data_IF_413717832456
#
_entry.id   IF_413717832456
#
_cell.length_a   1.000
_cell.length_b   1.000
_cell.length_c   1.000
_cell.angle_alpha   90.00
_cell.angle_beta   90.00
_cell.angle_gamma   90.00
#
_symmetry.space_group_name_H-M   'P 1'
#
loop_
_entity.id
_entity.type
_entity.pdbx_description
1 polymer ?
#
# COMPACT_ATOMS: atom_id res chain seq x y z
N UNK A 1 -13.09 -14.79 13.11
CA UNK A 1 -12.40 -13.87 12.67
C UNK A 1 -13.32 -12.55 12.90
N UNK A 2 -12.34 -11.41 13.82
CA UNK A 2 -13.63 -10.47 13.65
C UNK A 2 -13.52 -9.45 13.05
N UNK A 3 -12.03 -9.27 11.50
CA UNK A 3 -12.10 -8.91 10.28
C UNK A 3 -11.33 -9.55 9.33
N UNK A 4 -11.57 -9.42 8.17
CA UNK A 4 -10.63 -9.84 7.43
C UNK A 4 -9.45 -8.95 6.85
N UNK A 5 -8.20 -9.67 6.95
CA UNK A 5 -6.81 -8.59 6.72
C UNK A 5 -6.19 -9.06 5.80
N UNK A 6 -6.07 -8.28 5.25
CA UNK A 6 -5.52 -7.93 3.78
C UNK A 6 -4.30 -7.72 3.56
N UNK A 7 -3.19 -7.94 3.37
CA UNK A 7 -1.95 -7.32 3.42
C UNK A 7 -1.32 -6.87 2.28
N UNK A 8 -1.07 -5.65 2.20
CA UNK A 8 -0.22 -5.41 1.08
C UNK A 8 1.33 -5.56 1.09
N UNK A 9 1.62 -6.52 -0.59
CA UNK A 9 3.01 -6.88 -0.44
C UNK A 9 3.90 -6.52 -1.58
N UNK A 10 4.90 -6.30 -1.11
CA UNK A 10 6.09 -5.45 -2.07
C UNK A 10 6.71 -7.21 -3.11
N UNK A 11 6.76 -6.59 -4.40
CA UNK A 11 7.18 -7.71 -5.18
C UNK A 11 9.12 -7.48 -5.00
N UNK A 12 9.38 -6.17 -5.09
CA UNK A 12 10.70 -5.45 -4.92
C UNK A 12 11.80 -6.16 -4.06
N UNK A 13 11.75 -7.70 -4.03
CA UNK A 13 13.15 -8.20 -3.68
C UNK A 13 13.69 -9.20 -4.11
N UNK A 14 13.89 -9.17 -5.80
CA UNK A 14 14.62 -9.68 -6.68
C UNK A 14 15.28 -8.55 -7.50
N UNK A 15 16.56 -8.47 -8.14
CA UNK A 15 16.41 -8.03 -9.38
C UNK A 15 16.25 -7.90 -10.41
N UNK A 16 15.48 -6.40 -10.86
CA UNK A 16 15.39 -6.25 -12.11
C UNK A 16 16.30 -5.52 -13.45
N UNK A 17 16.09 -5.49 -14.88
CA UNK A 17 16.80 -4.61 -15.78
C UNK A 17 16.38 -3.37 -15.59
N UNK A 18 15.59 -2.71 -15.41
CA UNK A 18 14.99 -1.43 -14.79
C UNK A 18 15.76 -0.60 -13.76
N UNK A 19 16.05 -1.17 -12.73
CA UNK A 19 16.54 -1.30 -11.48
C UNK A 19 18.17 -1.16 -11.78
N UNK A 20 18.77 -1.99 -12.36
CA UNK A 20 19.36 -2.81 -12.47
C UNK A 20 20.45 -1.38 -13.32
N UNK A 21 20.18 -0.74 -14.76
CA UNK A 21 20.48 -0.30 -14.96
C UNK A 21 20.66 1.67 -14.75
N UNK A 22 19.79 1.61 -13.44
CA UNK A 22 19.50 2.88 -12.48
C UNK A 22 20.65 2.80 -11.32
N UNK A 23 20.41 2.00 -10.56
CA UNK A 23 20.84 1.73 -9.07
C UNK A 23 22.30 0.95 -9.22
N UNK A 24 22.35 -0.01 -10.05
CA UNK A 24 23.43 -0.41 -10.23
C UNK A 24 22.87 -2.26 -10.45
N UNK A 25 24.38 -3.11 -10.69
CA UNK A 25 23.36 -4.81 -10.81
C UNK A 25 23.17 -5.31 -9.29
N UNK A 26 22.28 -6.03 -9.39
CA UNK A 26 21.73 -6.39 -8.43
C UNK A 26 20.82 -6.05 -7.24
N UNK A 27 20.55 -4.72 -7.61
CA UNK A 27 19.71 -3.64 -6.72
C UNK A 27 18.20 -5.09 -6.14
N UNK A 28 18.01 -4.48 -5.21
CA UNK A 28 16.83 -4.79 -4.14
C UNK A 28 16.15 -3.56 -3.64
N UNK A 29 15.21 -4.02 -2.80
CA UNK A 29 15.06 -3.13 -1.92
C UNK A 29 15.81 -3.13 -0.41
N UNK A 30 16.45 -4.31 -0.42
CA UNK A 30 17.62 -4.88 0.42
C UNK A 30 18.67 -3.60 0.31
N UNK A 31 18.65 -3.60 -0.93
CA UNK A 31 20.02 -2.47 -1.32
C UNK A 31 20.09 -1.16 -0.14
N UNK A 32 19.13 -0.58 0.14
CA UNK A 32 18.66 0.53 0.62
C UNK A 32 18.64 0.33 2.21
N UNK A 33 17.51 -0.67 2.83
CA UNK A 33 17.49 -0.88 4.15
C UNK A 33 18.33 -1.54 4.48
N UNK A 34 19.69 -2.05 4.17
CA UNK A 34 21.23 -2.28 4.71
C UNK A 34 21.97 -1.08 4.85
N UNK A 35 21.95 -0.09 3.83
CA UNK A 35 22.79 0.62 3.91
C UNK A 35 21.94 1.83 4.69
N UNK A 36 21.35 2.04 5.41
CA UNK A 36 20.45 3.03 6.40
C UNK A 36 21.37 3.10 7.53
N UNK A 37 21.25 4.02 8.06
CA UNK A 37 21.86 4.37 9.03
C UNK A 37 21.25 5.38 10.20
N UNK A 38 21.58 5.51 11.29
CA UNK A 38 20.70 6.27 12.59
C UNK A 38 20.68 7.86 12.35
N UNK A 39 19.53 8.21 12.42
CA UNK A 39 19.47 10.28 12.04
C UNK A 39 19.52 10.71 13.32
N UNK A 40 19.27 10.32 14.44
CA UNK A 40 19.63 10.87 16.13
C UNK A 40 19.56 9.63 17.12
N UNK A 41 19.94 9.91 18.15
CA UNK A 41 20.33 8.77 18.87
C UNK A 41 19.64 8.16 19.48
N UNK A 42 19.17 6.55 19.45
CA UNK A 42 17.94 5.78 19.34
C UNK A 42 17.47 5.37 18.57
N UNK A 43 17.63 5.63 16.89
CA UNK A 43 16.84 5.74 16.35
C UNK A 43 17.43 4.13 15.47
N UNK A 44 16.06 3.19 15.25
CA UNK A 44 16.35 2.03 14.76
C UNK A 44 16.42 1.95 13.58
N UNK A 45 17.52 1.83 13.15
CA UNK A 45 17.89 1.63 11.74
C UNK A 45 19.78 1.46 11.65
N UNK A 46 20.19 0.46 10.95
CA UNK A 46 19.39 -0.05 9.87
C UNK A 46 18.46 -1.67 10.65
N UNK A 47 17.80 -1.63 10.32
CA UNK A 47 16.22 -2.49 10.49
C UNK A 47 16.71 -4.03 9.80
N UNK A 48 16.68 -4.94 10.44
CA UNK A 48 17.15 -6.09 9.99
C UNK A 48 16.02 -7.36 10.15
N UNK A 49 16.31 -8.20 9.53
CA UNK A 49 14.80 -9.10 9.38
C UNK A 49 15.86 -10.51 10.49
N UNK A 50 14.42 -11.30 11.09
CA UNK A 50 14.92 -12.15 11.92
C UNK A 50 14.66 -13.36 10.82
N UNK A 51 13.64 -14.15 11.34
CA UNK A 51 13.18 -15.58 10.38
C UNK A 51 13.70 -15.74 8.79
N UNK A 52 13.31 -14.88 7.88
CA UNK A 52 13.32 -15.13 6.74
C UNK A 52 14.88 -14.49 6.11
N UNK A 53 15.89 -13.41 7.02
CA UNK A 53 16.83 -12.65 6.29
C UNK A 53 16.66 -12.37 5.02
N UNK A 54 17.61 -11.43 4.66
CA UNK A 54 17.23 -10.55 3.31
C UNK A 54 17.10 -11.92 2.05
N UNK A 55 16.04 -12.04 1.91
CA UNK A 55 15.47 -13.07 0.90
C UNK A 55 15.20 -12.68 -0.13
N UNK A 56 15.26 -13.52 -1.37
CA UNK A 56 14.73 -13.19 -2.79
C UNK A 56 13.37 -13.90 -2.81
N UNK A 57 12.49 -13.07 -3.69
CA UNK A 57 11.40 -13.31 -3.76
C UNK A 57 11.26 -14.50 -5.07
N UNK A 58 12.21 -15.07 -5.38
CA UNK A 58 12.12 -16.08 -6.59
C UNK A 58 12.46 -17.43 -6.27
N UNK A 59 12.50 -17.60 -4.94
CA UNK A 59 12.76 -18.52 -4.38
C UNK A 59 11.33 -18.48 -3.84
N UNK A 60 10.72 -19.86 -3.80
CA UNK A 60 9.12 -20.28 -3.15
C UNK A 60 9.06 -20.72 -1.96
N UNK A 61 10.03 -21.16 -1.30
CA UNK A 61 10.67 -21.68 -0.11
C UNK A 61 10.43 -20.18 0.91
N UNK A 62 10.51 -19.15 0.47
CA UNK A 62 10.76 -17.82 1.00
C UNK A 62 8.80 -17.39 0.98
N UNK A 63 8.20 -17.49 0.00
CA UNK A 63 7.16 -17.30 -0.39
C UNK A 63 5.91 -18.23 0.51
N UNK A 64 6.41 -19.36 0.89
CA UNK A 64 5.71 -20.21 1.44
C UNK A 64 5.73 -19.84 2.93
N UNK A 65 6.87 -19.10 3.53
CA UNK A 65 7.34 -19.43 4.93
C UNK A 65 6.72 -18.25 5.04
N UNK A 66 6.72 -16.95 4.35
CA UNK A 66 5.60 -15.78 4.74
C UNK A 66 4.26 -16.03 4.50
N UNK A 67 3.64 -16.66 3.41
CA UNK A 67 2.23 -17.10 3.25
C UNK A 67 2.08 -17.91 4.94
N UNK A 68 2.99 -18.55 5.48
CA UNK A 68 2.40 -19.66 6.65
C UNK A 68 2.68 -18.55 8.01
N UNK A 69 3.50 -18.09 8.11
CA UNK A 69 3.54 -16.85 8.63
C UNK A 69 2.31 -15.59 9.19
N UNK A 70 1.77 -15.33 7.91
CA UNK A 70 0.78 -14.22 7.71
C UNK A 70 -0.63 -15.14 7.99
N UNK A 71 -0.90 -16.72 7.53
CA UNK A 71 -1.67 -17.59 8.17
C UNK A 71 -1.62 -17.53 9.92
N UNK A 72 -0.47 -17.72 10.33
CA UNK A 72 -0.60 -18.06 12.00
C UNK A 72 -1.15 -16.67 12.56
N UNK A 73 -0.85 -15.75 11.91
CA UNK A 73 -0.56 -14.13 12.59
C UNK A 73 -2.22 -13.91 12.21
N UNK A 74 -3.14 -14.22 11.37
CA UNK A 74 -4.61 -14.19 11.30
C UNK A 74 -4.57 -13.24 10.14
N UNK A 75 -3.93 -13.12 9.25
CA UNK A 75 -3.90 -12.25 7.82
C UNK A 75 -4.52 -13.34 6.71
N UNK A 76 -5.81 -12.82 5.95
CA UNK A 76 -6.12 -13.58 5.36
C UNK A 76 -5.55 -13.84 3.51
N UNK A 77 -4.93 -12.93 3.44
CA UNK A 77 -4.18 -13.49 1.87
C UNK A 77 -3.62 -11.74 1.86
N UNK A 78 -3.08 -12.07 0.84
CA UNK A 78 -1.66 -10.89 0.28
C UNK A 78 -2.50 -10.09 -0.97
N UNK A 79 -1.97 -8.55 -1.12
CA UNK A 79 -2.82 -7.46 -1.94
C UNK A 79 -1.13 -7.31 -2.30
N UNK A 80 -0.79 -8.05 -3.71
CA UNK A 80 0.51 -7.74 -4.36
C UNK A 80 0.36 -6.87 -5.27
N UNK A 81 1.18 -5.65 -5.03
CA UNK A 81 1.68 -4.51 -5.67
C UNK A 81 1.73 -4.96 -7.63
N UNK A 82 0.31 -4.57 -8.11
CA UNK A 82 0.51 -5.26 -9.35
C UNK A 82 1.48 -3.85 -10.32
N UNK A 83 2.11 -4.02 -11.45
CA UNK A 83 3.17 -3.00 -12.11
C UNK A 83 2.27 -3.31 -13.81
N UNK A 84 1.44 -2.84 -14.24
CA UNK A 84 0.95 -2.15 -15.82
C UNK A 84 1.29 -1.41 -16.32
N UNK A 85 2.40 -1.13 -16.73
CA UNK A 85 2.72 0.59 -17.36
C UNK A 85 2.06 0.61 -18.80
N UNK A 86 1.65 -0.15 -19.52
CA UNK A 86 0.54 -0.04 -20.58
C UNK A 86 1.55 -0.74 -21.51
N UNK A 87 1.09 -0.70 -22.92
CA UNK A 87 1.37 -1.53 -23.78
C UNK A 87 2.04 -3.25 -23.55
N UNK A 88 1.17 -3.79 -22.71
CA UNK A 88 1.69 -5.06 -22.37
C UNK A 88 3.07 -5.02 -21.42
N UNK A 89 3.75 -3.92 -21.17
CA UNK A 89 4.20 -3.75 -20.16
C UNK A 89 4.90 -3.78 -18.99
N UNK A 90 5.08 -4.64 -18.20
CA UNK A 90 5.16 -5.50 -16.79
C UNK A 90 6.35 -5.32 -16.01
N UNK A 91 6.36 -4.79 -14.67
CA UNK A 91 7.21 -4.97 -14.00
C UNK A 91 7.12 -5.74 -12.65
N UNK A 92 8.51 -6.49 -12.08
CA UNK A 92 8.15 -6.74 -10.69
C UNK A 92 7.05 -8.05 -10.97
N UNK A 93 6.78 -8.77 -11.86
CA UNK A 93 5.42 -9.77 -12.13
C UNK A 93 6.06 -10.90 -11.66
N UNK A 94 7.36 -11.03 -11.49
CA UNK A 94 8.02 -12.56 -11.57
C UNK A 94 7.08 -13.42 -10.09
N UNK A 95 7.30 -12.57 -9.09
CA UNK A 95 6.92 -13.85 -8.11
C UNK A 95 5.24 -14.14 -7.92
N UNK A 96 4.85 -12.98 -8.36
CA UNK A 96 3.48 -13.17 -8.70
C UNK A 96 2.86 -14.16 -9.45
N UNK A 97 3.42 -14.19 -10.72
CA UNK A 97 3.03 -15.18 -12.29
C UNK A 97 3.72 -16.39 -11.70
N UNK A 98 5.01 -16.75 -10.70
CA UNK A 98 5.14 -17.90 -10.14
C UNK A 98 4.15 -18.62 -9.25
N UNK A 99 3.66 -17.57 -8.39
CA UNK A 99 2.78 -18.07 -7.41
C UNK A 99 1.22 -18.79 -8.12
N UNK A 100 1.08 -18.10 -8.94
CA UNK A 100 -0.80 -18.23 -9.68
C UNK A 100 0.00 -19.34 -10.80
N UNK A 101 0.76 -19.50 -11.30
CA UNK A 101 1.38 -20.80 -12.03
C UNK A 101 1.42 -22.22 -11.67
N UNK A 102 2.35 -22.12 -10.02
CA UNK A 102 2.74 -22.77 -9.46
C UNK A 102 1.05 -23.49 -8.49
N UNK A 103 0.54 -22.83 -8.00
CA UNK A 103 -0.70 -22.92 -7.51
C UNK A 103 -0.14 -22.68 -5.74
N UNK A 104 1.27 -22.43 -5.57
CA UNK A 104 1.69 -22.70 -4.51
C UNK A 104 2.62 -20.95 -3.92
N UNK A 105 2.21 -20.78 -2.62
CA UNK A 105 1.97 -20.82 -1.53
C UNK A 105 0.40 -20.87 -1.90
N UNK A 106 -0.57 -22.20 -1.60
CA UNK A 106 -2.07 -21.91 -1.06
C UNK A 106 -2.64 -21.11 -0.17
N UNK A 107 -2.19 -19.98 -0.44
CA UNK A 107 -2.60 -18.71 0.13
C UNK A 107 -3.63 -17.49 -0.79
N UNK A 108 -4.56 -17.15 -0.16
CA UNK A 108 -5.16 -16.36 -0.76
C UNK A 108 -4.59 -14.88 -1.07
N UNK A 109 -4.70 -14.06 -2.11
CA UNK A 109 -4.57 -13.06 -3.17
C UNK A 109 -5.45 -12.39 -3.69
N UNK A 110 -5.19 -11.11 -3.52
CA UNK A 110 -5.65 -9.90 -4.87
C UNK A 110 -4.50 -9.06 -5.58
N UNK A 111 -5.12 -7.92 -5.96
CA UNK A 111 -3.97 -7.40 -6.83
C UNK A 111 -4.26 -5.85 -6.32
N UNK A 112 -3.19 -5.17 -6.37
CA UNK A 112 -3.35 -3.80 -6.50
C UNK A 112 -2.30 -3.01 -7.79
N UNK A 113 -3.05 -2.77 -8.44
CA UNK A 113 -2.47 -2.07 -9.85
C UNK A 113 -1.95 -0.52 -9.21
N UNK A 114 -0.17 -0.67 -9.21
CA UNK A 114 0.83 0.58 -8.92
C UNK A 114 0.67 1.81 -9.98
N UNK A 115 -0.77 2.11 -10.58
CA UNK A 115 -0.77 2.85 -11.98
C UNK A 115 0.07 4.30 -12.01
N UNK A 116 1.33 4.22 -11.22
CA UNK A 116 2.14 5.75 -10.96
C UNK A 116 3.55 5.62 -11.93
N UNK A 117 3.85 6.36 -12.35
CA UNK A 117 5.22 6.73 -13.09
C UNK A 117 6.91 6.12 -11.81
N UNK A 118 7.28 5.18 -12.46
CA UNK A 118 8.56 5.28 -12.01
C UNK A 118 9.43 5.95 -12.07
N UNK A 119 10.54 7.00 -10.95
CA UNK A 119 11.24 8.08 -10.99
C UNK A 119 12.35 7.60 -9.98
N UNK A 120 13.40 8.42 -10.99
CA UNK A 120 14.30 8.10 -9.48
C UNK A 120 14.43 9.19 -8.25
N UNK A 121 13.73 10.12 -7.83
CA UNK A 121 13.27 11.20 -7.00
C UNK A 121 12.21 10.09 -5.68
N UNK A 122 11.93 8.95 -5.73
CA UNK A 122 11.61 7.56 -5.34
C UNK A 122 12.51 7.53 -4.11
N UNK A 123 14.44 7.62 -4.74
CA UNK A 123 15.40 7.56 -3.92
C UNK A 123 16.11 8.60 -3.81
N UNK A 124 16.21 9.30 -3.15
CA UNK A 124 16.86 10.32 -3.23
C UNK A 124 18.41 10.22 -3.15
N UNK A 125 19.18 9.16 -3.56
CA UNK A 125 20.63 8.84 -3.53
C UNK A 125 21.06 9.15 -4.30
N UNK A 126 20.08 9.46 -5.36
CA UNK A 126 21.04 10.27 -6.98
C UNK A 126 20.47 11.23 -7.58
N UNK A 127 20.89 12.66 -8.08
CA UNK A 127 20.47 13.63 -8.19
C UNK A 127 19.66 13.53 -9.00
N UNK A 128 18.31 14.35 -9.48
CA UNK A 128 17.18 14.09 -10.29
C UNK A 128 15.76 13.62 -10.48
N UNK A 129 15.22 14.12 -11.50
CA UNK A 129 13.63 13.21 -11.34
C UNK A 129 13.69 12.76 -12.88
N UNK A 130 15.01 11.89 -12.96
CA UNK A 130 14.45 11.06 -14.32
C UNK A 130 13.84 10.06 -14.45
N UNK A 131 12.72 9.88 -15.50
CA UNK A 131 12.11 8.48 -15.59
C UNK A 131 12.47 7.36 -15.88
N UNK A 132 12.18 6.33 -15.01
CA UNK A 132 12.74 5.02 -15.45
C UNK A 132 11.53 4.12 -15.79
N UNK A 133 10.36 4.08 -15.98
CA UNK A 133 9.34 3.84 -16.60
C UNK A 133 7.46 4.81 -16.22
N UNK A 134 7.54 5.29 -17.51
CA UNK A 134 6.34 5.68 -17.69
C UNK A 134 5.12 5.02 -17.66
N UNK A 135 4.17 5.52 -16.29
CA UNK A 135 2.87 4.99 -16.64
C UNK A 135 1.92 5.36 -17.99
N UNK A 136 1.54 4.17 -18.86
CA UNK A 136 0.54 4.75 -19.79
C UNK A 136 -0.68 4.25 -20.25
N UNK A 137 -1.65 4.96 -20.32
CA UNK A 137 -3.13 4.45 -20.40
C UNK A 137 -3.79 4.43 -22.20
N UNK A 138 -3.06 3.65 -23.10
CA UNK A 138 -3.28 3.73 -24.19
C UNK A 138 -4.09 3.51 -24.95
N UNK A 139 -5.75 3.05 -23.79
CA UNK A 139 -7.10 3.06 -24.43
C UNK A 139 -7.04 1.28 -24.72
N UNK A 140 -8.46 0.84 -25.11
CA UNK A 140 -9.07 -0.31 -25.11
C UNK A 140 -8.17 -1.91 -26.19
N UNK A 141 -7.52 -1.51 -26.24
CA UNK A 141 -6.20 -2.39 -26.51
C UNK A 141 -5.95 -3.05 -25.78
N UNK A 142 -4.97 -1.62 -25.21
CA UNK A 142 -4.19 -2.30 -23.60
C UNK A 142 -5.16 -2.72 -22.52
N UNK A 143 -6.14 -2.76 -22.46
CA UNK A 143 -7.33 -3.00 -21.48
C UNK A 143 -7.47 -3.93 -21.70
N UNK A 144 -7.90 -4.24 -22.54
CA UNK A 144 -8.45 -5.92 -23.26
C UNK A 144 -7.00 -6.51 -22.63
N UNK A 145 -5.89 -6.21 -23.43
CA UNK A 145 -4.74 -6.93 -22.65
C UNK A 145 -4.26 -7.55 -21.70
N UNK A 146 -4.75 -6.06 -20.68
CA UNK A 146 -4.14 -6.36 -19.17
C UNK A 146 -5.15 -6.53 -18.70
N UNK A 147 -6.73 -7.24 -18.79
CA UNK A 147 -7.98 -7.74 -18.61
C UNK A 147 -7.70 -9.19 -18.61
N UNK A 148 -7.24 -9.66 -19.54
CA UNK A 148 -6.60 -10.95 -20.62
C UNK A 148 -5.74 -11.27 -19.55
N UNK A 149 -4.64 -10.40 -19.34
CA UNK A 149 -3.53 -11.12 -18.24
C UNK A 149 -4.12 -11.43 -16.81
N UNK A 150 -4.70 -10.20 -16.28
CA UNK A 150 -5.21 -10.93 -14.87
C UNK A 150 -6.54 -11.74 -14.80
N UNK A 151 -7.23 -12.39 -15.71
CA UNK A 151 -7.90 -13.11 -16.04
C UNK A 151 -8.08 -14.49 -15.54
N UNK A 152 -6.44 -15.26 -15.78
CA UNK A 152 -6.08 -16.08 -14.69
C UNK A 152 -6.28 -16.18 -13.91
N UNK A 153 -6.15 -14.97 -12.58
CA UNK A 153 -5.76 -14.41 -11.51
C UNK A 153 -7.15 -14.71 -10.74
N UNK A 154 -7.88 -14.06 -11.24
CA UNK A 154 -9.45 -14.11 -11.18
C UNK A 154 -10.19 -14.79 -11.12
N UNK A 155 -9.67 -15.73 -11.73
CA UNK A 155 -10.14 -17.37 -11.67
C UNK A 155 -10.12 -18.08 -10.70
N UNK A 156 -9.03 -17.88 -10.22
CA UNK A 156 -7.92 -18.97 -9.20
C UNK A 156 -8.63 -19.30 -8.11
N UNK A 157 -8.83 -20.04 -7.21
CA UNK A 157 -9.80 -20.38 -6.43
C UNK A 157 -9.10 -19.16 -5.09
N UNK A 158 -8.52 -19.01 -5.10
CA UNK A 158 -7.28 -18.07 -3.82
C UNK A 158 -7.68 -16.80 -4.19
N UNK A 159 -8.34 -16.25 -5.39
CA UNK A 159 -8.63 -14.79 -5.16
C UNK A 159 -9.74 -14.26 -4.71
N UNK A 160 -8.89 -13.25 -3.72
CA UNK A 160 -10.42 -12.88 -2.96
C UNK A 160 -11.06 -12.20 -3.76
N UNK A 161 -12.02 -12.03 -3.14
CA UNK A 161 -13.88 -12.05 -3.29
C UNK A 161 -14.27 -11.38 -2.31
N UNK A 162 -15.54 -9.86 -2.56
CA UNK A 162 -16.43 -9.26 -2.12
C UNK A 162 -17.07 -8.99 -2.69
N UNK A 163 -18.43 -9.43 -2.11
CA UNK A 163 -19.85 -10.32 -2.29
C UNK A 163 -19.76 -11.17 -3.86
N UNK A 164 -18.79 -12.00 -4.26
CA UNK A 164 -18.85 -13.32 -5.54
C UNK A 164 -17.66 -11.99 -6.19
N UNK A 165 -17.27 -11.10 -6.45
CA UNK A 165 -16.63 -10.28 -7.14
C UNK A 165 -14.73 -10.39 -6.69
N UNK A 166 -14.37 -10.24 -7.62
CA UNK A 166 -12.87 -10.33 -8.07
C UNK A 166 -12.66 -8.96 -7.19
N UNK A 167 -11.61 -8.82 -6.31
CA UNK A 167 -11.30 -7.55 -5.79
C UNK A 167 -9.97 -6.96 -6.11
N UNK A 168 -10.24 -5.76 -7.40
CA UNK A 168 -8.72 -5.46 -7.80
C UNK A 168 -8.65 -3.74 -7.22
N UNK A 169 -7.81 -3.36 -6.81
CA UNK A 169 -7.07 -2.01 -6.07
C UNK A 169 -6.51 -0.53 -7.41
N UNK A 170 -6.97 0.22 -7.71
CA UNK A 170 -6.32 0.76 -8.28
C UNK A 170 -5.45 2.36 -7.14
N UNK A 171 -4.15 2.78 -7.15
CA UNK A 171 -3.35 2.99 -6.28
C UNK A 171 -3.56 5.16 -6.89
N UNK A 172 -4.04 4.88 -7.57
CA UNK A 172 -3.44 6.44 -8.42
C UNK A 172 -5.08 6.25 -9.69
N UNK A 173 -6.66 6.84 -8.87
CA UNK A 173 -7.74 6.68 -9.80
C UNK A 173 -7.73 8.37 -10.19
N UNK A 174 -7.08 9.10 -10.13
CA UNK A 174 -7.12 10.66 -9.96
C UNK A 174 -6.12 11.24 -11.74
N UNK A 175 -5.37 10.80 -11.11
CA UNK A 175 -4.39 11.06 -12.77
C UNK A 175 -4.78 9.63 -13.69
N UNK A 176 -5.39 8.95 -13.53
CA UNK A 176 -6.28 7.65 -14.79
C UNK A 176 -7.23 8.82 -15.29
N UNK A 177 -7.46 9.34 -16.18
CA UNK A 177 -8.84 10.16 -17.05
C UNK A 177 -9.52 9.09 -17.36
N UNK A 178 -9.43 7.60 -17.70
CA UNK A 178 -10.56 6.81 -18.58
C UNK A 178 -10.64 5.58 -17.19
N UNK A 179 -10.55 6.14 -15.95
CA UNK A 179 -10.85 5.12 -15.02
C UNK A 179 -12.17 4.96 -15.01
N UNK A 180 -13.37 5.47 -15.56
CA UNK A 180 -14.34 5.03 -15.74
C UNK A 180 -14.82 4.06 -16.67
N UNK A 181 -13.98 4.53 -17.91
CA UNK A 181 -14.38 3.47 -18.97
C UNK A 181 -14.09 2.34 -18.62
N UNK A 182 -12.74 2.16 -18.50
CA UNK A 182 -11.82 1.40 -17.85
C UNK A 182 -12.26 0.36 -16.89
N UNK A 183 -13.45 0.58 -15.93
CA UNK A 183 -14.06 -0.20 -14.88
C UNK A 183 -15.40 -1.00 -15.72
N UNK A 184 -15.71 0.15 -16.50
CA UNK A 184 -17.18 -0.48 -17.00
C UNK A 184 -16.55 -1.92 -18.37
N UNK A 185 -15.53 -1.25 -19.16
CA UNK A 185 -15.17 -2.34 -19.92
C UNK A 185 -14.56 -4.06 -19.24
N UNK A 186 -14.11 -3.69 -17.79
CA UNK A 186 -13.52 -4.94 -17.50
C UNK A 186 -14.99 -5.51 -16.70
N UNK A 187 -15.60 -4.85 -16.34
CA UNK A 187 -17.10 -5.29 -15.21
C UNK A 187 -18.22 -6.17 -16.39
N UNK A 188 -17.80 -5.56 -17.88
CA UNK A 188 -18.32 -6.44 -19.08
C UNK A 188 -17.31 -7.75 -19.23
N UNK A 189 -16.26 -7.41 -19.89
CA UNK A 189 -15.86 -8.40 -19.97
C UNK A 189 -15.14 -9.85 -18.81
N UNK A 190 -15.52 -9.54 -17.43
CA UNK A 190 -15.79 -10.58 -16.54
C UNK A 190 -16.89 -10.84 -16.77
N UNK A 191 -17.86 -10.32 -16.79
CA UNK A 191 -19.33 -11.33 -17.11
C UNK A 191 -19.38 -11.72 -18.31
N UNK A 192 -18.93 -11.23 -19.44
CA UNK A 192 -18.66 -12.69 -20.85
C UNK A 192 -17.95 -13.67 -20.51
N UNK A 193 -16.74 -13.61 -19.30
CA UNK A 193 -15.75 -14.47 -19.17
C UNK A 193 -16.55 -15.28 -17.52
N UNK A 194 -17.51 -15.05 -17.07
CA UNK A 194 -18.11 -15.86 -15.84
C UNK A 194 -17.92 -15.73 -14.66
N UNK A 195 -17.87 -14.42 -14.60
CA UNK A 195 -17.85 -14.13 -13.12
C UNK A 195 -18.82 -12.66 -13.07
N UNK A 196 -19.14 -12.77 -11.64
CA UNK A 196 -20.49 -11.71 -11.38
C UNK A 196 -20.27 -10.10 -11.36
N UNK A 197 -18.89 -9.70 -12.21
CA UNK A 197 -18.15 -8.54 -12.22
C UNK A 197 -16.67 -8.36 -11.44
N UNK A 198 -16.09 -7.12 -11.28
CA UNK A 198 -15.52 -6.79 -10.77
C UNK A 198 -15.31 -6.06 -9.47
N UNK A 199 -14.99 -5.89 -8.44
CA UNK A 199 -15.09 -5.15 -7.62
C UNK A 199 -13.70 -4.17 -7.14
N UNK A 200 -14.27 -2.74 -7.67
CA UNK A 200 -13.25 -1.90 -7.70
C UNK A 200 -13.14 -1.63 -6.50
N UNK A 201 -11.74 -1.13 -5.88
CA UNK A 201 -11.39 -0.05 -4.54
C UNK A 201 -10.84 0.79 -5.35
N UNK A 202 -10.81 2.34 -4.72
CA UNK A 202 -10.26 2.88 -5.17
C UNK A 202 -9.07 3.59 -4.11
N UNK A 203 -8.03 3.59 -4.09
CA UNK A 203 -6.94 3.60 -2.81
C UNK A 203 -6.63 5.42 -2.83
N UNK A 204 -6.76 5.95 -1.84
CA UNK A 204 -7.17 7.29 -1.46
C UNK A 204 -5.80 7.55 -0.46
N UNK A 205 -5.31 8.86 -1.12
CA UNK A 205 -4.19 9.54 -0.28
C UNK A 205 -4.40 10.51 0.66
N UNK A 206 -5.44 10.37 1.02
CA UNK A 206 -6.67 11.33 1.60
C UNK A 206 -6.08 12.53 2.28
N UNK A 207 -5.24 13.49 1.45
CA UNK A 207 -4.49 15.01 2.21
C UNK A 207 -4.99 15.53 1.54
N UNK A 208 -5.39 15.65 0.07
CA UNK A 208 -5.58 16.53 -0.83
C UNK A 208 -6.86 15.93 -1.52
N UNK A 209 -7.75 17.21 -1.73
CA UNK A 209 -8.95 16.72 -2.58
C UNK A 209 -8.69 17.38 -3.73
N UNK A 210 -8.66 16.23 -4.62
CA UNK A 210 -8.72 16.70 -5.97
C UNK A 210 -9.62 16.49 -6.97
N UNK A 211 -10.18 17.96 -7.69
CA UNK A 211 -11.34 18.51 -8.26
C UNK A 211 -10.95 17.72 -9.80
N UNK A 212 -11.67 16.93 -10.26
CA UNK A 212 -11.42 16.59 -11.90
C UNK A 212 -11.87 17.73 -12.45
N UNK A 213 -11.62 18.70 -13.54
CA UNK A 213 -12.13 19.69 -14.13
C UNK A 213 -12.68 19.04 -15.42
N UNK A 214 -13.51 20.01 -16.30
CA UNK A 214 -14.40 19.39 -17.47
C UNK A 214 -13.57 19.33 -18.45
N UNK A 215 -12.34 19.97 -18.57
CA UNK A 215 -11.16 19.39 -19.29
C UNK A 215 -10.43 18.01 -19.59
N UNK A 216 -10.67 17.50 -18.11
CA UNK A 216 -9.99 16.47 -17.78
C UNK A 216 -8.88 16.65 -16.92
N UNK A 217 -8.55 17.96 -16.10
CA UNK A 217 -7.48 18.24 -15.62
C UNK A 217 -7.30 18.30 -14.02
N UNK A 218 -7.08 18.03 -13.08
CA UNK A 218 -6.73 18.29 -11.81
C UNK A 218 -6.46 19.07 -11.07
N UNK A 219 -7.53 19.87 -10.54
CA UNK A 219 -7.37 20.76 -9.37
C UNK A 219 -7.22 20.34 -8.04
N UNK A 220 -6.11 20.96 -7.55
CA UNK A 220 -5.82 20.65 -5.80
C UNK A 220 -6.21 21.48 -4.90
N UNK A 221 -7.99 20.68 -3.95
CA UNK A 221 -8.40 21.53 -3.45
C UNK A 221 -7.96 21.41 -1.95
N UNK A 222 -7.91 22.01 -1.08
CA UNK A 222 -7.33 22.07 0.46
C UNK A 222 -8.59 20.86 1.05
N UNK A 223 -8.12 20.10 1.60
CA UNK A 223 -8.63 18.96 1.91
C UNK A 223 -9.04 19.84 3.03
N UNK A 224 -10.37 19.36 3.56
CA UNK A 224 -10.86 19.29 5.37
C UNK A 224 -11.35 17.96 5.77
N UNK A 225 -9.78 18.69 7.15
CA UNK A 225 -9.27 17.42 7.40
C UNK A 225 -10.23 17.00 8.69
N UNK A 226 -11.66 17.09 8.61
CA UNK A 226 -12.50 16.83 9.75
C UNK A 226 -13.52 15.81 9.06
N UNK A 227 -13.45 16.08 8.17
CA UNK A 227 -14.13 14.92 7.23
C UNK A 227 -13.28 14.74 6.34
N UNK A 228 -13.89 13.51 5.30
CA UNK A 228 -13.47 12.79 4.59
C UNK A 228 -14.76 12.79 3.39
N UNK A 229 -15.68 12.76 3.70
CA UNK A 229 -17.18 12.66 3.10
C UNK A 229 -16.73 13.37 1.60
N UNK A 230 -16.69 14.06 1.31
CA UNK A 230 -16.52 14.88 -0.21
C UNK A 230 -15.20 13.87 -1.64
N UNK A 231 -14.31 13.58 -0.13
CA UNK A 231 -13.73 12.61 -1.19
C UNK A 231 -13.53 11.37 -1.40
N UNK A 232 -14.58 10.61 -0.86
CA UNK A 232 -14.98 9.25 -0.83
C UNK A 232 -16.36 9.10 -1.96
N UNK A 233 -17.25 10.37 -1.71
CA UNK A 233 -17.89 9.93 -2.59
C UNK A 233 -17.96 10.58 -4.31
N UNK A 234 -16.84 11.81 -4.00
CA UNK A 234 -15.99 11.14 -5.87
C UNK A 234 -15.32 10.40 -6.41
N UNK A 235 -14.98 9.52 -5.20
CA UNK A 235 -14.79 8.18 -5.73
C UNK A 235 -15.35 7.42 -6.12
N UNK A 236 -16.99 7.30 -5.55
CA UNK A 236 -18.14 6.22 -5.48
C UNK A 236 -18.70 7.28 -6.71
N UNK A 237 -18.86 8.39 -7.12
CA UNK A 237 -19.22 8.96 -8.20
C UNK A 237 -18.41 8.74 -9.59
N UNK A 238 -17.13 8.23 -9.66
CA UNK A 238 -16.43 7.48 -10.52
C UNK A 238 -16.99 6.23 -10.71
N UNK A 239 -17.30 5.46 -10.27
CA UNK A 239 -17.97 3.96 -10.23
C UNK A 239 -17.85 3.05 -9.64
N UNK A 240 -16.37 3.41 -8.65
CA UNK A 240 -15.46 2.31 -7.47
C UNK A 240 -16.53 2.21 -6.64
N UNK A 241 -16.45 1.11 -6.37
CA UNK A 241 -17.24 0.08 -5.52
C UNK A 241 -17.11 0.06 -3.94
N UNK A 242 -15.63 0.56 -3.84
CA UNK A 242 -15.34 0.84 -2.18
C UNK A 242 -13.81 1.55 -2.12
N UNK A 243 -13.10 2.12 -1.22
CA UNK A 243 -12.48 2.70 -0.98
C UNK A 243 -11.24 2.49 -0.04
N UNK A 244 -10.09 2.10 -0.35
CA UNK A 244 -9.02 2.14 0.86
C UNK A 244 -8.13 3.68 1.52
N UNK A 245 -8.58 4.67 2.48
CA UNK A 245 -8.18 5.77 2.81
C UNK A 245 -6.67 5.13 3.34
N UNK A 246 -5.68 6.14 2.92
CA UNK A 246 -4.44 5.75 3.81
C UNK A 246 -4.23 7.08 4.47
N UNK A 247 -4.90 6.97 5.65
CA UNK A 247 -5.17 8.17 6.76
C UNK A 247 -3.77 8.66 7.08
N UNK A 248 -2.56 8.40 6.74
CA UNK A 248 -1.05 8.57 7.25
C UNK A 248 -1.02 10.41 7.57
N UNK A 249 -1.67 10.88 6.15
CA UNK A 249 -1.24 12.82 5.98
C UNK A 249 -1.76 13.31 6.45
N UNK A 250 -3.54 12.98 7.08
CA UNK A 250 -4.79 13.59 7.34
C UNK A 250 -3.61 13.30 8.93
N UNK A 251 -3.32 12.48 9.53
CA UNK A 251 -2.95 12.17 10.77
C UNK A 251 -2.39 12.80 10.95
N UNK A 252 -1.04 13.33 10.46
CA UNK A 252 0.09 14.30 10.09
C UNK A 252 -0.19 15.38 10.67
N UNK A 253 -0.97 16.22 9.75
CA UNK A 253 -1.48 17.33 9.46
C UNK A 253 -2.28 17.64 10.48
N UNK A 254 -2.97 16.90 11.34
CA UNK A 254 -3.86 17.10 12.25
C UNK A 254 -3.09 16.93 13.54
N UNK A 255 -2.29 16.23 14.14
CA UNK A 255 -1.08 16.44 14.98
C UNK A 255 -0.49 17.85 14.95
N UNK A 256 0.07 17.99 13.92
CA UNK A 256 1.12 19.14 13.82
C UNK A 256 0.34 20.37 13.83
N UNK A 257 -0.67 20.61 13.09
CA UNK A 257 -1.31 21.21 12.69
C UNK A 257 -0.72 21.92 11.10
N UNK A 258 -1.41 22.27 9.89
CA UNK A 258 -1.22 22.65 8.70
C UNK A 258 -0.31 23.27 8.83
N UNK A 259 -0.16 24.40 8.84
CA UNK A 259 0.55 25.80 8.55
C UNK A 259 2.19 25.18 9.49
N UNK A 260 2.24 24.45 10.36
CA UNK A 260 3.53 24.58 11.09
C UNK A 260 4.34 23.28 10.26
N UNK A 261 3.55 22.08 9.27
CA UNK A 261 3.61 21.47 8.52
C UNK A 261 5.02 22.24 7.23
N UNK A 262 3.91 22.90 6.92
CA UNK A 262 4.19 24.00 5.74
C UNK A 262 5.43 24.34 5.98
N UNK A 263 5.18 25.53 6.86
CA UNK A 263 6.47 25.73 7.68
C UNK A 263 7.80 25.09 7.62
N UNK A 264 7.45 23.82 8.13
CA UNK A 264 8.86 23.09 8.82
C UNK A 264 9.74 22.50 7.49
N UNK A 265 8.69 21.98 6.70
CA UNK A 265 9.27 21.50 5.53
C UNK A 265 10.20 22.63 4.61
N UNK A 266 9.48 23.92 4.68
CA UNK A 266 10.25 25.04 4.17
C UNK A 266 11.33 24.92 5.15
N UNK A 267 11.52 25.28 5.84
CA UNK A 267 12.52 25.40 6.96
C UNK A 267 13.79 24.16 6.54
N UNK A 268 12.87 23.14 6.68
CA UNK A 268 14.20 21.76 5.80
C UNK A 268 14.79 22.13 4.86
N UNK A 269 14.43 22.63 4.22
CA UNK A 269 14.69 23.01 2.70
C UNK A 269 15.93 23.82 2.81
N UNK A 270 15.31 25.11 3.48
CA UNK A 270 16.72 25.99 3.59
C UNK A 270 17.77 25.60 4.53
N UNK A 271 17.53 24.73 5.82
CA UNK A 271 18.16 24.12 6.53
C UNK A 271 18.72 23.24 6.45
N UNK A 272 19.35 22.33 5.78
CA UNK A 272 20.07 20.78 5.54
C UNK A 272 19.89 20.09 6.68
N UNK A 273 20.48 21.20 8.13
CA UNK A 273 21.11 20.48 9.20
C UNK A 273 20.23 20.02 10.44
N UNK A 274 18.81 20.38 9.98
CA UNK A 274 17.48 20.64 10.93
C UNK A 274 17.34 19.14 11.23
N UNK A 275 17.32 18.40 12.63
CA UNK A 275 16.70 17.29 13.04
C UNK A 275 15.57 16.80 12.52
N UNK A 276 15.42 15.66 12.00
CA UNK A 276 14.31 14.64 11.40
C UNK A 276 12.97 14.84 12.25
N UNK A 277 12.09 14.56 11.29
CA UNK A 277 10.99 15.05 11.97
C UNK A 277 10.22 13.55 12.61
N UNK A 278 10.03 13.85 13.95
CA UNK A 278 9.58 12.87 14.73
C UNK A 278 7.67 12.81 14.86
N UNK A 279 7.18 11.94 14.87
CA UNK A 279 5.97 11.51 15.21
C UNK A 279 5.39 10.77 16.19
N UNK A 280 4.81 11.17 17.34
CA UNK A 280 4.97 10.04 18.16
C UNK A 280 3.48 9.01 17.95
N UNK A 281 3.88 7.87 17.97
CA UNK A 281 3.03 7.22 17.33
C UNK A 281 1.75 7.02 17.56
N UNK A 282 1.46 6.49 19.20
CA UNK A 282 0.40 6.25 19.82
C UNK A 282 -0.62 7.89 20.00
N UNK A 283 0.14 9.17 19.85
CA UNK A 283 -0.60 10.57 19.84
C UNK A 283 -1.31 10.82 18.23
N UNK A 284 -0.07 10.21 17.11
CA UNK A 284 -0.86 10.12 15.85
C UNK A 284 -1.83 9.55 15.31
N UNK A 285 -1.66 8.51 15.62
CA UNK A 285 -2.56 7.18 15.49
C UNK A 285 -4.43 7.71 15.53
N UNK A 286 -4.33 8.37 16.88
CA UNK A 286 -5.58 9.10 17.29
C UNK A 286 -6.20 9.88 16.13
N UNK A 287 -5.83 10.41 15.06
CA UNK A 287 -6.20 11.41 14.13
C UNK A 287 -6.41 10.36 12.54
N UNK A 288 -5.84 8.89 12.76
CA UNK A 288 -5.95 8.19 11.45
C UNK A 288 -7.01 7.99 11.10
N UNK A 289 -7.94 7.50 11.75
CA UNK A 289 -9.10 6.99 11.19
C UNK A 289 -10.10 8.65 10.98
N UNK A 290 -11.29 8.86 10.03
CA UNK A 290 -11.86 9.56 9.83
C UNK A 290 -13.49 9.03 10.28
N UNK A 291 -14.12 10.01 10.93
CA UNK A 291 -15.88 9.57 10.68
C UNK A 291 -16.54 8.51 9.50
N UNK A 292 -16.17 8.35 8.46
CA UNK A 292 -16.48 8.13 7.48
C UNK A 292 -15.70 6.91 6.64
N UNK A 293 -14.75 6.41 7.93
CA UNK A 293 -14.26 5.32 7.73
C UNK A 293 -15.13 4.22 8.33
N UNK A 294 -16.32 4.63 8.98
CA UNK A 294 -17.18 3.08 9.63
C UNK A 294 -18.25 3.18 8.19
N UNK A 295 -18.60 3.80 7.07
CA UNK A 295 -19.25 3.57 5.83
C UNK A 295 -18.75 1.63 5.48
N UNK A 296 -19.69 0.87 4.63
CA UNK A 296 -19.57 0.02 4.69
C UNK A 296 -18.83 -0.59 3.45
N UNK A 297 -18.58 0.59 2.45
CA UNK A 297 -17.66 0.89 1.26
C UNK A 297 -16.33 1.32 1.59
N UNK A 298 -16.21 1.75 3.03
CA UNK A 298 -14.55 2.09 3.00
C UNK A 298 -14.44 0.77 3.58
N UNK A 299 -12.58 0.66 3.50
CA UNK A 299 -11.77 -0.79 4.06
C UNK A 299 -10.94 0.01 5.06
N UNK A 300 -10.73 0.60 6.28
CA UNK A 300 -9.78 1.18 6.47
C UNK A 300 -8.39 0.34 6.05
N UNK A 301 -7.22 1.32 6.91
CA UNK A 301 -5.56 0.79 7.18
C UNK A 301 -5.30 0.59 7.83
N UNK A 302 -5.01 -0.47 8.46
CA UNK A 302 -3.80 -0.72 9.77
C UNK A 302 -2.37 -0.40 8.98
N UNK A 303 -1.52 0.83 10.09
CA UNK A 303 -0.76 1.16 9.81
C UNK A 303 0.17 0.93 11.26
N UNK A 304 1.54 -0.21 11.15
CA UNK A 304 1.70 -0.60 12.28
C UNK A 304 3.52 0.65 12.62
N UNK A 305 3.56 0.84 11.56
CA UNK A 305 4.84 2.21 11.77
C UNK A 305 5.39 2.42 10.34
N UNK A 306 6.29 3.54 10.77
CA UNK A 306 6.59 3.97 9.82
C UNK A 306 8.20 4.75 9.44
N UNK A 307 8.90 4.72 8.71
CA UNK A 307 10.31 5.00 8.99
C UNK A 307 10.87 4.89 6.94
N UNK A 308 10.86 6.27 6.75
CA UNK A 308 11.34 6.01 5.34
C UNK A 308 12.38 6.11 5.19
N UNK A 309 13.70 6.59 6.13
CA UNK A 309 14.56 6.74 6.41
C UNK A 309 15.96 6.34 5.10
N UNK A 310 15.59 5.07 4.88
CA UNK A 310 16.27 4.01 3.86
C UNK A 310 16.35 4.34 2.46
N UNK A 311 15.17 5.12 2.32
CA UNK A 311 14.25 5.52 0.62
C UNK A 311 14.91 6.88 0.45
N UNK A 312 14.63 8.09 1.46
CA UNK A 312 14.41 9.45 1.80
C UNK A 312 15.76 10.38 3.00
N UNK A 313 16.50 9.29 3.34
CA UNK A 313 16.80 10.08 4.48
C UNK A 313 16.43 10.76 5.55
N UNK A 314 16.49 12.13 6.64
CA UNK A 314 15.89 12.96 7.42
C UNK A 314 14.98 13.38 6.94
N UNK A 315 14.67 13.66 5.90
CA UNK A 315 13.77 14.64 4.89
C UNK A 315 12.16 14.31 5.40
N UNK A 316 12.03 13.05 5.52
CA UNK A 316 10.65 12.21 5.76
C UNK A 316 10.32 12.62 7.43
N UNK A 317 8.86 12.50 8.00
CA UNK A 317 8.55 11.95 9.61
C UNK A 317 9.04 10.36 9.58
N UNK A 318 9.25 10.08 10.66
CA UNK A 318 9.65 9.10 11.66
C UNK A 318 8.49 8.93 12.63
N UNK A 319 8.41 7.67 12.13
CA UNK A 319 7.51 7.63 13.61
C UNK A 319 8.28 7.02 14.82
N UNK A 320 8.17 7.73 16.08
CA UNK A 320 8.74 6.82 17.04
C UNK A 320 7.58 6.43 17.81
N UNK A 321 8.10 5.26 19.07
CA UNK A 321 7.18 4.34 19.79
C UNK A 321 6.14 3.47 18.71
N UNK A 322 6.52 3.67 17.69
CA UNK A 322 5.55 2.32 17.10
C UNK A 322 6.05 1.04 17.37
N UNK A 323 5.62 0.31 18.74
CA UNK A 323 6.04 -1.18 19.13
C UNK A 323 4.57 -1.60 18.97
N UNK A 324 4.84 -2.99 18.73
CA UNK A 324 3.53 -3.47 19.16
C UNK A 324 2.46 -3.82 19.62
N UNK A 325 3.01 -3.28 20.96
CA UNK A 325 1.76 -3.19 22.09
C UNK A 325 1.27 -1.70 21.56
N UNK A 326 1.23 -0.54 21.04
CA UNK A 326 0.88 0.38 20.63
C UNK A 326 0.04 -0.01 18.88
N UNK A 327 0.85 -0.74 18.42
CA UNK A 327 -0.07 -1.08 16.93
C UNK A 327 -1.25 -2.19 17.50
N UNK A 328 -1.23 -3.19 18.62
CA UNK A 328 -2.44 -3.75 19.38
C UNK A 328 -3.44 -2.56 19.51
N UNK A 329 -3.69 -1.25 20.15
CA UNK A 329 -4.06 -0.17 19.95
C UNK A 329 -5.26 -0.08 18.94
N UNK A 330 -4.11 0.36 18.35
CA UNK A 330 -4.25 0.55 16.58
C UNK A 330 -4.90 -0.05 15.59
N UNK A 331 -5.17 -1.12 15.64
CA UNK A 331 -5.77 -2.60 15.66
C UNK A 331 -7.00 -2.71 16.14
N UNK A 332 -7.15 -2.46 18.04
CA UNK A 332 -8.79 -2.24 18.15
C UNK A 332 -9.59 -1.27 18.15
N UNK A 333 -9.23 0.02 17.64
CA UNK A 333 -9.73 1.16 17.27
C UNK A 333 -10.13 0.77 15.69
N UNK A 334 -9.67 0.22 14.99
CA UNK A 334 -10.21 -0.48 13.49
C UNK A 334 -11.16 -1.16 13.50
N UNK A 335 -11.21 -1.98 14.51
CA UNK A 335 -12.12 -3.03 15.25
C UNK A 335 -13.23 -2.61 15.41
N UNK A 336 -13.09 -1.78 16.28
CA UNK A 336 -13.97 -0.66 17.06
C UNK A 336 -15.02 -0.35 15.44
N UNK A 337 -14.45 0.68 14.60
CA UNK A 337 -14.89 1.17 13.66
C UNK A 337 -15.75 0.61 12.81
N UNK A 338 -14.99 -0.46 12.47
CA UNK A 338 -16.24 -1.83 11.35
C UNK A 338 -17.09 -2.54 11.73
N UNK A 339 -17.00 -2.84 13.70
CA UNK A 339 -17.91 -3.71 13.84
C UNK A 339 -18.96 -3.99 13.88
N UNK A 340 -20.51 -3.05 12.88
CA UNK A 340 -21.68 -2.86 12.71
C UNK A 340 -21.02 -3.26 10.90
N UNK A 341 -20.62 -3.40 10.15
CA UNK A 341 -20.29 -3.36 8.94
C UNK A 341 -20.61 -5.23 8.61
N UNK A 342 -20.86 -5.23 7.21
CA UNK A 342 -21.34 -6.67 7.04
C UNK A 342 -20.20 -7.25 7.35
N UNK A 343 -20.52 -8.52 7.39
CA UNK A 343 -19.26 -10.04 7.60
C UNK A 343 -18.25 -9.29 5.99
N UNK A 344 -18.77 -9.41 5.17
CA UNK A 344 -17.93 -9.84 4.32
C UNK A 344 -17.15 -8.16 4.06
N UNK A 345 -17.79 -7.49 4.60
CA UNK A 345 -17.06 -5.63 4.51
C UNK A 345 -16.18 -5.64 5.33
N UNK A 346 -16.19 -6.52 6.49
CA UNK A 346 -14.80 -6.37 7.54
C UNK A 346 -13.51 -6.39 6.99
N UNK A 347 -13.62 -5.49 6.29
CA UNK A 347 -11.93 -5.92 5.47
C UNK A 347 -11.21 -4.79 6.21
N UNK A 348 -10.18 -5.00 6.90
CA UNK A 348 -8.89 -4.38 6.93
C UNK A 348 -7.66 -4.28 6.18
N UNK A 349 -7.68 -3.44 5.58
CA UNK A 349 -5.92 -3.41 4.47
C UNK A 349 -5.04 -3.14 5.70
N UNK A 350 -3.70 -4.30 5.42
CA UNK A 350 -2.77 -4.03 6.64
C UNK A 350 -1.19 -3.57 5.71
N UNK A 351 -0.97 -2.09 5.92
CA UNK A 351 0.26 -1.67 5.24
C UNK A 351 1.70 -1.22 6.06
N UNK A 352 2.40 -2.62 5.77
CA UNK A 352 2.33 -3.63 4.56
C UNK A 352 2.86 -4.66 5.09
N UNK A 353 2.85 -5.90 4.53
CA UNK A 353 3.38 -7.08 4.52
C UNK A 353 4.56 -6.88 4.59
N UNK A 354 5.83 -6.42 3.88
CA UNK A 354 7.02 -6.37 3.65
C UNK A 354 7.53 -4.91 3.19
N UNK A 355 7.32 -4.22 3.25
CA UNK A 355 7.87 -2.64 2.99
C UNK A 355 8.79 -2.13 3.84
N UNK A 356 10.16 -2.88 3.89
CA UNK A 356 11.28 -2.68 4.88
C UNK A 356 11.77 -1.48 4.34
N UNK A 357 11.63 -1.14 3.45
CA UNK A 357 12.51 0.67 2.80
C UNK A 357 11.14 1.54 3.50
N UNK A 358 10.32 1.35 3.46
CA UNK A 358 9.36 2.48 3.90
C UNK A 358 8.83 2.58 5.40
N UNK A 359 9.63 1.16 6.32
CA UNK A 359 8.98 0.76 7.61
C UNK A 359 8.28 0.71 8.16
N UNK A 360 7.22 0.18 7.16
CA UNK A 360 5.89 0.01 7.97
C UNK A 360 5.53 -1.70 7.36
N UNK A 361 6.63 -2.11 7.76
CA UNK A 361 6.36 -4.11 7.60
C UNK A 361 5.80 -4.56 8.84
N UNK A 362 5.55 -5.62 8.84
CA UNK A 362 5.24 -6.90 9.77
C UNK A 362 5.71 -7.80 10.04
N UNK A 363 6.94 -8.39 9.15
CA UNK A 363 7.94 -8.93 9.36
C UNK A 363 8.74 -9.11 10.48
N UNK A 364 9.34 -10.86 10.87
CA UNK A 364 9.94 -10.67 11.82
C UNK A 364 10.91 -9.97 11.76
N UNK A 365 11.11 -8.93 12.71
CA UNK A 365 12.96 -8.49 13.04
C UNK A 365 13.75 -8.57 13.79
N UNK A 366 15.24 -8.00 13.91
CA UNK A 366 15.50 -8.65 15.44
C UNK A 366 15.62 -7.71 16.38
N UNK A 367 14.79 -6.54 16.56
CA UNK A 367 14.13 -5.97 17.90
C UNK A 367 12.76 -6.38 18.12
N UNK A 368 11.89 -6.78 17.69
CA UNK A 368 10.40 -7.02 18.32
C UNK A 368 10.08 -8.31 17.50
N UNK A 369 10.95 -9.41 17.00
CA UNK A 369 10.45 -10.82 16.68
C UNK A 369 9.64 -10.24 15.99
N UNK A 370 8.49 -11.84 16.41
CA UNK A 370 7.06 -11.69 15.82
C UNK A 370 6.09 -10.72 16.69
N UNK A 371 6.52 -9.66 17.32
CA UNK A 371 6.00 -8.72 18.20
C UNK A 371 4.26 -8.56 17.39
N UNK A 372 4.95 -7.83 16.27
CA UNK A 372 3.78 -7.34 15.56
C UNK A 372 2.91 -8.52 15.08
N UNK A 373 3.36 -9.49 14.01
CA UNK A 373 2.30 -10.80 14.35
C UNK A 373 1.56 -10.88 15.18
N UNK A 374 2.14 -11.01 16.63
CA UNK A 374 1.30 -11.18 17.39
C UNK A 374 0.02 -10.67 17.80
N UNK A 375 0.69 -9.31 17.89
CA UNK A 375 -0.60 -7.89 17.97
C UNK A 375 -1.51 -8.03 17.13
N UNK A 376 -1.25 -8.60 15.37
CA UNK A 376 -2.66 -8.93 14.70
C UNK A 376 -3.05 -10.59 15.22
N UNK A 377 -2.05 -11.40 15.40
CA UNK A 377 -3.10 -12.59 15.92
C UNK A 377 -4.16 -12.59 16.96
N UNK A 378 -3.34 -11.66 18.29
CA UNK A 378 -4.33 -11.64 19.51
C UNK A 378 -5.81 -10.71 19.25
N UNK A 379 -5.66 -10.24 18.49
CA UNK A 379 -7.04 -8.88 18.08
C UNK A 379 -7.76 -9.41 17.33
N UNK A 380 -7.23 -10.00 15.98
CA UNK A 380 -7.46 -10.39 15.15
C UNK A 380 -8.57 -11.67 15.07
N UNK A 381 -8.05 -13.00 16.06
CA UNK A 381 -8.38 -13.79 15.90
C UNK A 381 -9.27 -14.45 17.52
N UNK A 382 -8.98 -13.70 18.41
CA UNK A 382 -9.82 -13.56 19.85
C UNK A 382 -11.32 -12.88 19.23
#
# INVERSE_FOLDING_TARGET
>A
MKARVIAYYLPQFHPIPENDNVWGPGFTEWTNVAKARPVFHGHYQPRIPADLGFYDLRLPETREQQAQLAREAGVEGFCYWHYWMGNGKRLLQRPFDEVLNSGKPDFPFCLAWANHDWKTNTWKNKGGNQMICEQLYPGDEDYIAHFNYVLKAFKDHRYITVDGKPLFLIFDPYHFKDVRHFMELWRKMAKENGLKGIFFVAMCASTTTVKRNEDGTISRVMPNLKSSADIYNSFLELGFDGINPMGKGRAEMMYQGKYWRIARKAMQKAFPFMPALKYDYPKVMKHFFSPEDNWDNVFPTLFPQWDRTPRAGKHEGIYVNATPENFEHHIEDALQLIKNKPEQRKILFLRSWNEWGEGNYVEPDTKYGHGFLEAIRKTIKK
#
